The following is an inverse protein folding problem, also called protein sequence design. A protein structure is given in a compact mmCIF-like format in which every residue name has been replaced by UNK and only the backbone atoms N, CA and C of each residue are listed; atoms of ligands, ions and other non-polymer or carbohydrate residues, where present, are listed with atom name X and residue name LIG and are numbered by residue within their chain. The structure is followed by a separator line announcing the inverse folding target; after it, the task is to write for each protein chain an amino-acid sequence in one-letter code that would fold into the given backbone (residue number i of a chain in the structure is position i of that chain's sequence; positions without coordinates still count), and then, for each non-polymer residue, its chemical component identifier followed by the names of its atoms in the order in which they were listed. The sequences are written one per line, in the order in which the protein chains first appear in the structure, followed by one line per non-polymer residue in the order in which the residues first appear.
data_IF_915464378082
#
_entry.id   IF_915464378082
#
_cell.length_a   1.000
_cell.length_b   1.000
_cell.length_c   1.000
_cell.angle_alpha   90.00
_cell.angle_beta   90.00
_cell.angle_gamma   90.00
#
_symmetry.space_group_name_H-M   'P 1'
#
loop_
_entity.id
_entity.type
_entity.pdbx_description
1 polymer ?
#
# COMPACT_ATOMS: atom_id res chain seq x y z
N UNK A 1 8.85 15.77 2.77
CA UNK A 1 9.60 14.69 3.46
C UNK A 1 8.84 13.60 4.33
N UNK A 2 7.93 13.93 4.68
CA UNK A 2 6.91 13.00 5.09
C UNK A 2 6.60 11.98 4.61
N UNK A 3 6.10 12.46 3.98
CA UNK A 3 5.28 11.47 2.31
C UNK A 3 6.60 10.27 2.57
N UNK A 4 8.05 10.51 1.80
CA UNK A 4 8.55 9.78 1.64
C UNK A 4 9.44 8.72 2.62
N UNK A 5 9.00 8.68 3.76
CA UNK A 5 9.30 8.00 5.29
C UNK A 5 8.05 7.73 5.21
N UNK A 6 6.75 7.40 5.10
CA UNK A 6 5.72 6.77 5.15
C UNK A 6 6.15 6.15 4.05
N UNK A 7 6.33 6.01 2.80
CA UNK A 7 5.89 5.05 1.78
C UNK A 7 7.11 4.09 2.25
N UNK A 8 7.96 4.15 3.11
CA UNK A 8 9.16 3.17 3.43
C UNK A 8 8.47 1.56 4.24
N UNK A 9 6.77 2.71 4.91
CA UNK A 9 6.52 1.85 5.80
C UNK A 9 5.46 0.40 5.06
N UNK A 10 5.33 1.24 4.28
CA UNK A 10 4.03 0.64 3.49
C UNK A 10 4.50 -1.10 2.77
N UNK A 11 5.52 -2.04 3.17
CA UNK A 11 5.93 -3.48 2.47
C UNK A 11 4.34 -4.42 2.63
N UNK A 12 4.77 -5.00 1.33
CA UNK A 12 3.95 -6.55 1.35
C UNK A 12 3.96 -6.98 2.45
N UNK A 13 5.13 -7.70 3.47
CA UNK A 13 4.97 -7.96 5.13
C UNK A 13 4.01 -6.91 5.55
N UNK A 14 3.88 -5.84 6.14
CA UNK A 14 2.98 -4.91 6.52
C UNK A 14 1.67 -4.66 6.27
N UNK A 15 1.43 -4.85 4.75
CA UNK A 15 0.19 -4.86 4.59
C UNK A 15 -0.72 -6.09 5.17
N UNK A 16 -0.01 -6.72 4.48
CA UNK A 16 -0.47 -8.30 4.73
C UNK A 16 -0.73 -8.78 6.29
N UNK A 17 0.20 -8.42 6.99
CA UNK A 17 -0.35 -8.57 8.77
C UNK A 17 -1.63 -7.39 9.07
N UNK A 18 -1.73 -6.14 8.65
CA UNK A 18 -2.42 -5.39 9.16
C UNK A 18 -3.93 -6.08 8.42
N UNK A 19 -4.64 -6.52 7.41
CA UNK A 19 -5.32 -7.08 6.75
C UNK A 19 -5.48 -8.46 7.12
N UNK A 20 -4.63 -9.41 8.13
CA UNK A 20 -4.38 -9.86 8.98
C UNK A 20 -5.59 -9.86 10.20
N UNK A 21 -4.75 -8.50 10.84
CA UNK A 21 -5.85 -8.47 12.04
C UNK A 21 -7.25 -7.64 11.61
N UNK A 22 -7.18 -7.04 11.00
CA UNK A 22 -8.59 -6.12 10.40
C UNK A 22 -9.79 -7.53 9.93
N UNK A 23 -9.10 -8.01 9.31
CA UNK A 23 -9.89 -10.09 9.07
C UNK A 23 -10.63 -10.95 9.69
N UNK A 24 -9.83 -10.66 11.06
CA UNK A 24 -9.56 -11.73 11.92
C UNK A 24 -11.26 -11.41 12.63
N UNK A 25 -11.89 -13.14 12.72
CA UNK A 25 -11.41 -14.09 12.69
C UNK A 25 -11.15 -14.83 11.39
N UNK A 26 -11.92 -13.96 10.15
CA UNK A 26 -11.41 -14.95 8.78
C UNK A 26 -9.65 -14.63 8.53
N UNK A 27 -9.70 -15.92 6.95
CA UNK A 27 -8.18 -15.80 7.17
C UNK A 27 -8.08 -15.12 6.03
N UNK A 28 -6.96 -14.26 6.07
CA UNK A 28 -6.25 -13.28 5.03
C UNK A 28 -5.59 -13.75 4.32
N UNK A 29 -5.41 -13.72 2.27
CA UNK A 29 -5.32 -14.85 1.56
C UNK A 29 -4.50 -13.67 0.63
N UNK A 30 -2.88 -13.71 0.41
CA UNK A 30 -2.63 -12.69 -0.36
C UNK A 30 -2.98 -13.50 -1.58
N UNK A 31 -3.89 -12.88 -3.06
CA UNK A 31 -4.16 -13.86 -4.42
C UNK A 31 -3.29 -12.82 -4.97
N UNK A 32 -2.71 -12.19 -5.11
CA UNK A 32 -2.39 -11.14 -6.11
C UNK A 32 -0.91 -10.48 -5.41
N UNK A 33 0.27 -11.52 -5.66
CA UNK A 33 1.65 -10.70 -4.94
C UNK A 33 1.81 -9.42 -5.64
N UNK A 34 1.61 -10.05 -7.28
CA UNK A 34 2.39 -8.92 -7.97
C UNK A 34 1.74 -7.14 -8.16
N UNK A 35 0.31 -7.54 -7.89
CA UNK A 35 -0.72 -6.50 -7.99
C UNK A 35 -0.56 -5.45 -6.56
N UNK A 36 -0.03 -6.61 -5.46
CA UNK A 36 0.23 -5.71 -4.28
C UNK A 36 1.03 -5.10 -4.13
N UNK A 37 2.56 -5.76 -5.12
CA UNK A 37 4.07 -5.05 -5.27
C UNK A 37 3.55 -3.68 -5.86
N UNK A 38 2.97 -3.69 -7.19
CA UNK A 38 2.63 -2.45 -7.81
C UNK A 38 2.16 -1.58 -7.21
N UNK A 39 0.95 -2.01 -6.36
CA UNK A 39 0.33 -0.88 -5.11
C UNK A 39 0.88 -0.12 -4.31
N UNK A 40 1.92 -0.64 -3.73
CA UNK A 40 2.98 -0.14 -3.31
C UNK A 40 4.13 1.25 -4.01
N UNK A 41 4.33 -0.10 -5.04
CA UNK A 41 5.53 0.88 -5.44
C UNK A 41 5.03 2.25 -6.21
N UNK A 42 3.81 2.54 -6.72
CA UNK A 42 3.69 3.65 -6.95
C UNK A 42 3.74 4.95 -6.29
N UNK A 43 3.02 5.03 -5.17
CA UNK A 43 3.22 5.90 -4.47
C UNK A 43 4.35 5.62 -3.55
N UNK A 44 5.19 4.57 -3.39
CA UNK A 44 6.87 5.27 -3.16
C UNK A 44 7.53 6.00 -4.48
N UNK A 45 7.06 5.55 -5.44
CA UNK A 45 7.60 6.17 -6.32
C UNK A 45 7.33 7.78 -6.86
N UNK A 46 6.41 8.42 -6.52
CA UNK A 46 5.33 9.16 -6.15
C UNK A 46 6.05 10.28 -5.25
N UNK A 47 6.70 9.61 -3.97
CA UNK A 47 6.90 10.15 -3.03
C UNK A 47 8.59 10.66 -3.06
N UNK A 48 9.34 9.89 -4.00
CA UNK A 48 10.86 10.07 -4.23
C UNK A 48 10.91 11.15 -4.98
N UNK A 49 10.18 10.67 -6.18
CA UNK A 49 10.33 11.70 -7.63
C UNK A 49 9.46 13.59 -7.44
N UNK A 50 8.21 13.48 -6.67
CA UNK A 50 7.56 14.40 -6.68
C UNK A 50 7.17 14.70 -4.88
N UNK A 51 8.36 14.92 -4.46
CA UNK A 51 8.23 14.86 -2.89
C UNK A 51 7.20 16.44 -2.35
N UNK A 52 6.71 17.10 -3.72
CA UNK A 52 6.20 18.70 -2.77
C UNK A 52 4.70 18.11 -3.10
N UNK A 53 4.39 17.16 -3.50
CA UNK A 53 3.03 16.17 -3.25
C UNK A 53 2.75 16.18 -2.17
N UNK A 54 1.31 16.48 -1.55
CA UNK A 54 1.18 16.51 -0.73
C UNK A 54 0.16 14.85 -0.09
N UNK A 55 0.78 14.29 1.49
CA UNK A 55 0.61 13.40 1.94
C UNK A 55 -0.60 12.55 1.93
N UNK A 56 -1.98 13.31 1.44
CA UNK A 56 -3.14 12.41 1.24
C UNK A 56 -3.09 12.16 -0.09
N UNK A 57 -2.49 12.96 -1.21
CA UNK A 57 -2.08 12.32 -2.41
C UNK A 57 -1.56 11.04 -2.63
N UNK A 58 -0.72 10.80 -1.44
CA UNK A 58 0.01 9.17 -1.27
C UNK A 58 -1.26 7.99 -1.04
N UNK A 59 -1.74 8.82 0.28
CA UNK A 59 -2.55 8.31 0.93
C UNK A 59 -3.65 7.58 -0.23
N UNK A 60 -4.62 8.30 -0.81
CA UNK A 60 -5.36 8.36 -2.00
C UNK A 60 -4.89 7.48 -3.21
N UNK A 61 -3.55 7.46 -3.58
CA UNK A 61 -3.11 6.57 -4.43
C UNK A 61 -3.04 5.36 -4.07
N UNK A 62 -2.14 4.81 -2.95
CA UNK A 62 -2.13 3.93 -2.36
C UNK A 62 -3.40 2.98 -2.07
N UNK A 63 -4.74 4.05 -1.48
CA UNK A 63 -5.81 2.96 -1.46
C UNK A 63 -6.38 2.69 -2.59
N UNK A 64 -6.43 3.97 -3.87
CA UNK A 64 -6.86 3.30 -4.99
C UNK A 64 -6.21 2.11 -5.81
N UNK A 65 -4.46 2.10 -5.16
CA UNK A 65 -4.26 0.84 -6.07
C UNK A 65 -4.47 -0.63 -5.42
N UNK A 66 -4.51 -0.48 -3.73
CA UNK A 66 -5.44 -1.46 -3.32
C UNK A 66 -6.79 -2.09 -3.00
N UNK A 67 -7.70 -1.27 -3.68
CA UNK A 67 -8.84 -1.39 -3.46
C UNK A 67 -9.09 -1.65 -5.23
N UNK A 68 -8.58 -1.57 -6.22
CA UNK A 68 -8.92 -1.81 -7.36
C UNK A 68 -7.72 -3.35 -8.16
N UNK A 69 -6.74 -3.46 -7.13
CA UNK A 69 -5.93 -4.57 -7.24
C UNK A 69 -6.17 -5.75 -6.58
N UNK A 70 -7.53 -5.84 -5.69
CA UNK A 70 -8.31 -6.78 -5.17
C UNK A 70 -6.93 -7.45 -4.36
N UNK A 71 -5.57 -7.36 -4.01
CA UNK A 71 -4.51 -7.95 -3.73
C UNK A 71 -4.74 -8.97 -2.63
N UNK A 72 -4.96 -8.88 -1.68
CA UNK A 72 -5.71 -9.77 -0.77
C UNK A 72 -7.05 -9.69 -0.25
N UNK A 73 -7.85 -11.21 -0.44
CA UNK A 73 -9.37 -11.61 0.01
C UNK A 73 -9.33 -12.09 1.63
#
# INVERSE_FOLDING_TARGET
MAAHRMAKIFTPTYVSRVNAQLVYPAPSQLVKPHELLSALAKPSNVAYYEPERDVSFLAASLAYGLILGTPIL
#
